data_IF_932511504050
#
_entry.id   IF_932511504050
#
_cell.length_a   1.000
_cell.length_b   1.000
_cell.length_c   1.000
_cell.angle_alpha   90.00
_cell.angle_beta   90.00
_cell.angle_gamma   90.00
#
_symmetry.space_group_name_H-M   'P 1'
#
loop_
_entity.id
_entity.type
_entity.pdbx_description
1 polymer ?
#
# COMPACT_ATOMS: atom_id res chain seq x y z
N UNK A 1 -42.86 -15.03 -20.88
CA UNK A 1 -42.05 -13.67 -20.94
C UNK A 1 -40.92 -13.65 -21.28
N UNK A 2 -40.64 -13.50 -22.46
CA UNK A 2 -39.17 -13.61 -22.73
C UNK A 2 -38.54 -12.10 -22.64
N UNK A 3 -37.56 -12.60 -21.50
CA UNK A 3 -36.51 -11.21 -21.29
C UNK A 3 -35.58 -10.91 -22.47
N UNK A 4 -36.07 -9.80 -22.92
CA UNK A 4 -34.90 -9.09 -24.10
C UNK A 4 -33.73 -8.77 -23.33
N UNK A 5 -32.43 -9.48 -23.58
CA UNK A 5 -31.06 -9.33 -22.92
C UNK A 5 -30.69 -8.11 -23.86
N UNK A 6 -30.92 -6.78 -23.71
CA UNK A 6 -30.68 -5.73 -24.74
C UNK A 6 -28.87 -5.28 -24.33
N UNK A 7 -28.52 -5.52 -25.70
CA UNK A 7 -26.68 -5.85 -25.58
C UNK A 7 -26.42 -4.49 -25.96
N UNK A 8 -26.15 -3.31 -24.80
CA UNK A 8 -25.76 -2.20 -24.87
C UNK A 8 -24.76 -1.44 -24.01
N UNK A 9 -24.14 -2.68 -23.03
CA UNK A 9 -23.04 -2.47 -22.32
C UNK A 9 -21.58 -3.22 -22.98
N UNK A 10 -21.22 -2.99 -24.03
CA UNK A 10 -19.75 -3.16 -24.95
C UNK A 10 -19.05 -2.25 -25.56
N UNK A 11 -19.52 -1.19 -25.75
CA UNK A 11 -19.32 -0.28 -26.46
C UNK A 11 -18.27 1.09 -25.79
N UNK A 12 -18.72 1.23 -24.69
CA UNK A 12 -18.33 2.25 -23.64
C UNK A 12 -16.60 1.70 -23.16
N UNK A 13 -16.10 0.65 -23.12
CA UNK A 13 -15.15 0.58 -22.40
C UNK A 13 -13.59 0.60 -23.12
N UNK A 14 -13.86 0.93 -23.84
CA UNK A 14 -12.16 1.45 -24.81
C UNK A 14 -12.44 3.07 -25.82
N UNK A 15 -13.12 3.63 -25.32
CA UNK A 15 -13.47 5.32 -25.39
C UNK A 15 -13.93 5.96 -24.12
N UNK A 16 -12.82 6.48 -23.93
CA UNK A 16 -12.72 7.59 -23.34
C UNK A 16 -12.25 7.87 -21.44
N UNK A 17 -11.04 6.89 -21.47
CA UNK A 17 -10.09 6.90 -20.22
C UNK A 17 -9.91 8.34 -20.36
N UNK A 18 -9.91 9.31 -19.61
CA UNK A 18 -8.96 10.42 -18.96
C UNK A 18 -8.14 9.79 -18.29
N UNK A 19 -6.99 9.37 -19.40
CA UNK A 19 -5.23 9.40 -19.05
C UNK A 19 -5.04 9.68 -17.73
N UNK A 20 -5.45 10.60 -17.15
CA UNK A 20 -5.19 11.51 -15.94
C UNK A 20 -5.23 10.53 -14.76
N UNK A 21 -4.01 10.83 -13.95
CA UNK A 21 -3.73 10.30 -12.60
C UNK A 21 -4.60 11.02 -11.91
N UNK A 22 -5.58 10.40 -11.28
CA UNK A 22 -6.39 10.78 -10.30
C UNK A 22 -5.91 11.35 -9.36
N UNK A 23 -6.85 12.37 -8.74
CA UNK A 23 -6.19 13.67 -7.38
C UNK A 23 -5.33 13.17 -6.45
N UNK A 24 -6.49 11.81 -5.95
CA UNK A 24 -5.56 10.89 -4.47
C UNK A 24 -4.05 10.65 -4.97
N UNK A 25 -3.98 9.44 -5.90
CA UNK A 25 -2.95 9.25 -6.01
C UNK A 25 -1.97 10.23 -6.37
N UNK A 26 -2.19 11.00 -7.52
CA UNK A 26 -1.25 12.18 -7.78
C UNK A 26 -0.88 12.45 -6.47
N UNK A 27 -1.62 13.26 -5.22
CA UNK A 27 -0.98 13.65 -4.16
C UNK A 27 -0.41 12.59 -3.17
N UNK A 28 -0.91 11.11 -3.37
CA UNK A 28 0.00 10.52 -2.54
C UNK A 28 1.77 9.98 -3.08
N UNK A 29 1.52 9.96 -4.60
CA UNK A 29 2.90 10.09 -5.24
C UNK A 29 3.68 11.08 -5.16
N UNK A 30 3.31 12.65 -5.13
CA UNK A 30 4.04 13.69 -4.95
C UNK A 30 4.39 13.87 -3.74
N UNK A 31 4.06 13.51 -2.67
CA UNK A 31 3.85 13.48 -0.70
C UNK A 31 5.40 12.66 -0.97
N UNK A 32 4.72 11.27 -1.15
CA UNK A 32 6.03 10.61 -0.92
C UNK A 32 7.36 10.77 -1.32
N UNK A 33 7.33 11.10 -2.83
CA UNK A 33 8.74 11.22 -3.64
C UNK A 33 9.00 12.71 -3.09
N UNK A 34 8.48 13.71 -2.21
CA UNK A 34 9.33 15.18 -1.82
C UNK A 34 10.04 14.81 -0.55
N UNK A 35 8.86 13.62 0.33
CA UNK A 35 9.33 13.87 1.32
C UNK A 35 10.45 12.56 1.40
N UNK A 36 10.71 11.81 0.70
CA UNK A 36 11.99 10.82 0.39
C UNK A 36 13.21 11.85 0.07
N UNK A 37 13.08 13.02 -1.03
CA UNK A 37 14.16 13.64 -1.50
C UNK A 37 14.78 14.79 -0.55
N UNK A 38 13.63 15.44 0.05
CA UNK A 38 13.68 15.95 1.64
C UNK A 38 14.79 15.69 2.58
N UNK A 39 14.55 14.05 2.76
CA UNK A 39 15.23 12.67 3.97
C UNK A 39 16.45 13.10 3.08
N UNK A 40 16.61 12.49 1.86
CA UNK A 40 18.13 12.51 1.55
C UNK A 40 18.77 13.27 1.44
N UNK A 41 18.20 14.85 0.61
CA UNK A 41 18.67 15.87 0.60
C UNK A 41 19.34 16.61 1.81
N UNK A 42 18.58 16.41 3.14
CA UNK A 42 18.73 17.06 4.34
C UNK A 42 19.70 16.51 4.81
N UNK A 43 20.66 15.38 5.12
CA UNK A 43 21.99 15.08 5.20
C UNK A 43 21.54 14.25 6.63
N UNK A 44 20.72 14.38 7.16
CA UNK A 44 20.06 14.27 8.36
C UNK A 44 20.10 12.82 8.69
N UNK A 45 20.72 12.55 10.27
CA UNK A 45 21.49 10.99 10.63
C UNK A 45 20.14 10.16 9.98
N UNK A 46 19.95 9.10 9.42
CA UNK A 46 18.91 8.42 9.15
C UNK A 46 18.15 7.77 10.21
N UNK A 47 19.14 7.39 10.99
CA UNK A 47 18.77 6.87 12.11
C UNK A 47 17.86 7.98 13.07
N UNK A 48 18.04 9.14 13.10
CA UNK A 48 17.43 9.93 14.17
C UNK A 48 16.10 9.74 13.45
N UNK A 49 16.06 10.18 12.09
CA UNK A 49 14.66 10.65 11.39
C UNK A 49 13.60 9.75 11.66
N UNK A 50 14.14 8.08 11.14
CA UNK A 50 13.63 7.35 11.29
C UNK A 50 13.27 6.70 12.56
N UNK A 51 13.93 6.86 13.62
CA UNK A 51 13.57 6.71 14.94
C UNK A 51 12.33 7.58 15.63
N UNK A 52 12.44 8.85 14.75
CA UNK A 52 11.02 9.38 15.48
C UNK A 52 9.90 9.60 14.52
N UNK A 53 10.22 9.29 13.30
CA UNK A 53 8.99 9.41 12.26
C UNK A 53 8.34 7.86 11.39
N UNK A 54 9.40 6.90 11.92
CA UNK A 54 9.59 5.63 11.11
C UNK A 54 8.34 5.18 12.37
N UNK A 55 7.71 4.05 12.46
CA UNK A 55 7.01 3.26 13.51
C UNK A 55 7.73 2.29 13.94
N UNK A 56 8.37 2.60 15.41
CA UNK A 56 8.80 1.87 15.83
C UNK A 56 8.01 1.57 17.28
N UNK A 57 8.05 0.38 17.07
CA UNK A 57 6.99 -0.11 18.00
C UNK A 57 6.73 0.16 19.62
N UNK A 58 7.90 -0.10 20.28
CA UNK A 58 8.71 0.11 21.72
C UNK A 58 8.09 1.78 22.27
N UNK A 59 8.61 2.42 21.28
CA UNK A 59 8.15 4.13 21.07
C UNK A 59 7.05 4.62 21.31
N UNK A 60 5.66 4.28 20.28
CA UNK A 60 4.85 4.49 20.20
C UNK A 60 4.01 4.39 21.62
N UNK A 61 4.17 3.07 22.34
CA UNK A 61 3.52 2.58 23.68
C UNK A 61 4.48 3.21 25.05
N UNK A 62 5.76 3.28 25.06
CA UNK A 62 6.80 3.45 25.55
C UNK A 62 6.90 5.03 26.10
N UNK A 63 7.18 6.17 24.94
CA UNK A 63 6.81 6.78 24.57
C UNK A 63 6.08 8.20 23.83
N UNK A 64 4.84 7.60 23.69
CA UNK A 64 4.01 7.90 23.20
C UNK A 64 4.23 8.73 21.71
N UNK A 65 4.66 7.83 21.23
CA UNK A 65 4.72 8.53 19.66
C UNK A 65 3.64 7.97 19.15
N UNK A 66 2.72 8.41 19.17
CA UNK A 66 1.43 8.44 18.60
C UNK A 66 1.40 9.02 17.10
N UNK A 67 1.72 9.44 16.48
CA UNK A 67 1.92 9.89 14.94
C UNK A 67 3.16 8.75 14.43
N UNK A 68 3.57 8.03 14.96
CA UNK A 68 4.37 7.10 14.43
C UNK A 68 3.59 6.05 13.05
N UNK A 69 2.19 5.35 13.51
CA UNK A 69 1.76 4.72 12.69
C UNK A 69 0.48 5.82 11.58
N UNK A 70 1.08 6.70 11.41
CA UNK A 70 0.86 7.35 10.16
C UNK A 70 1.96 8.03 9.52
N UNK A 71 2.65 8.60 10.15
CA UNK A 71 4.24 9.31 9.51
C UNK A 71 5.13 8.22 9.03
N UNK A 72 5.01 7.18 9.45
CA UNK A 72 5.90 6.00 8.39
C UNK A 72 5.81 5.48 7.04
N UNK A 73 4.19 6.01 7.00
CA UNK A 73 3.77 5.44 5.63
C UNK A 73 4.58 6.31 4.50
N UNK A 74 4.88 8.04 4.63
CA UNK A 74 5.71 8.53 3.47
C UNK A 74 6.93 8.07 4.17
N UNK A 75 7.68 7.56 4.58
CA UNK A 75 9.02 6.86 4.85
C UNK A 75 9.79 5.58 3.59
N UNK A 76 10.51 6.10 2.86
CA UNK A 76 11.20 5.13 2.25
C UNK A 76 13.00 4.66 2.55
N UNK A 77 13.36 3.92 2.83
CA UNK A 77 14.59 3.07 2.74
C UNK A 77 15.35 3.22 2.15
N UNK A 78 15.22 3.61 0.84
CA UNK A 78 15.77 3.49 -0.56
C UNK A 78 15.36 4.05 -1.84
N UNK A 79 15.74 4.53 -2.77
CA UNK A 79 15.21 4.65 -4.01
C UNK A 79 13.95 3.49 -4.72
N UNK A 80 14.68 1.91 -4.58
CA UNK A 80 14.08 1.16 -4.85
C UNK A 80 12.80 1.14 -4.58
N UNK A 81 12.90 1.11 -2.91
CA UNK A 81 11.55 0.45 -2.06
C UNK A 81 10.82 1.67 -2.06
N UNK A 82 11.36 3.39 -2.47
CA UNK A 82 9.78 4.16 -3.08
C UNK A 82 9.18 3.70 -4.51
N UNK A 83 10.42 3.53 -5.55
CA UNK A 83 9.71 3.22 -6.80
C UNK A 83 8.74 2.08 -6.82
N UNK A 84 8.73 0.58 -6.28
CA UNK A 84 7.99 0.06 -6.18
C UNK A 84 6.86 0.42 -5.62
N UNK A 85 6.56 1.07 -4.57
CA UNK A 85 5.55 1.18 -3.77
C UNK A 85 4.69 2.21 -4.59
N UNK A 86 5.46 3.26 -5.49
CA UNK A 86 4.78 4.18 -6.11
C UNK A 86 4.61 3.61 -7.22
N UNK A 87 5.18 2.51 -7.90
CA UNK A 87 4.33 1.81 -8.97
C UNK A 87 3.18 1.80 -8.88
N UNK A 88 3.28 0.63 -7.80
CA UNK A 88 2.16 -0.17 -7.30
C UNK A 88 1.15 0.58 -7.08
N UNK A 89 0.90 1.85 -6.29
CA UNK A 89 0.46 2.70 -5.59
C UNK A 89 -0.13 3.05 -7.40
N UNK A 90 0.30 3.82 -8.38
CA UNK A 90 0.24 4.23 -9.32
C UNK A 90 -0.87 2.97 -10.49
N UNK A 91 -0.32 2.08 -10.44
CA UNK A 91 -1.20 1.05 -11.33
C UNK A 91 -2.25 0.58 -11.12
N UNK A 92 -2.35 0.48 -9.50
CA UNK A 92 -3.95 0.00 -8.99
C UNK A 92 -4.35 0.67 -8.61
N UNK A 93 -4.19 1.54 -8.09
CA UNK A 93 -4.79 2.86 -7.23
C UNK A 93 -5.26 3.83 -7.73
N UNK A 94 -5.32 4.02 -9.20
CA UNK A 94 -5.99 5.11 -10.03
C UNK A 94 -6.94 4.59 -10.75
N UNK A 95 -7.04 3.05 -11.02
CA UNK A 95 -8.07 2.49 -11.39
C UNK A 95 -9.01 2.36 -10.04
N UNK A 96 -8.52 2.06 -9.02
CA UNK A 96 -9.80 2.14 -7.55
C UNK A 96 -10.13 3.52 -7.72
N UNK A 97 -9.56 4.46 -7.27
CA UNK A 97 -9.91 5.92 -7.43
C UNK A 97 -10.59 6.18 -8.31
N UNK A 98 -10.65 5.90 -9.44
CA UNK A 98 -11.60 6.46 -10.80
C UNK A 98 -13.02 5.40 -10.22
N UNK A 99 -12.91 4.58 -9.72
CA UNK A 99 -14.18 3.66 -9.77
C UNK A 99 -14.81 4.00 -8.46
N UNK A 100 -14.07 4.25 -7.49
CA UNK A 100 -14.49 4.57 -5.98
C UNK A 100 -14.71 6.19 -5.49
N UNK A 101 -13.98 7.03 -6.17
CA UNK A 101 -14.09 8.81 -5.78
C UNK A 101 -12.85 8.76 -4.75
N UNK A 102 -12.18 9.79 -5.07
CA UNK A 102 -10.91 10.43 -4.72
C UNK A 102 -11.12 10.41 -2.46
N UNK A 103 -12.38 10.58 -2.43
CA UNK A 103 -12.70 10.88 -1.05
C UNK A 103 -12.26 9.49 -0.07
N UNK A 104 -13.10 8.55 -1.13
CA UNK A 104 -13.72 6.86 -1.09
C UNK A 104 -11.68 6.12 -0.97
N UNK A 105 -11.53 6.66 -1.81
CA UNK A 105 -9.95 5.93 -2.06
C UNK A 105 -9.23 5.95 -1.25
N UNK A 106 -8.86 7.45 -1.04
CA UNK A 106 -8.16 7.96 0.22
C UNK A 106 -8.53 7.71 2.20
N UNK A 107 -9.54 7.00 2.54
CA UNK A 107 -9.86 6.96 3.35
C UNK A 107 -9.81 5.52 3.38
N UNK A 108 -9.81 4.27 2.72
CA UNK A 108 -9.18 3.25 2.25
C UNK A 108 -7.91 3.28 2.66
N UNK A 109 -7.15 4.12 1.81
CA UNK A 109 -5.75 3.47 1.45
C UNK A 109 -4.77 4.39 3.51
N UNK A 110 -5.93 5.06 3.94
CA UNK A 110 -4.91 5.07 5.23
C UNK A 110 -5.67 4.28 6.21
N UNK A 111 -7.18 3.95 6.41
CA UNK A 111 -7.28 2.87 6.66
C UNK A 111 -6.63 1.83 7.01
N UNK A 112 -6.17 1.25 5.78
CA UNK A 112 -4.94 -0.01 5.42
C UNK A 112 -3.65 0.21 6.49
N UNK A 113 -3.14 1.66 6.11
CA UNK A 113 -2.07 2.04 6.53
C UNK A 113 -1.92 2.17 7.91
N UNK A 114 -2.55 3.16 8.05
CA UNK A 114 -2.49 2.66 9.86
C UNK A 114 -3.07 2.38 10.67
N UNK A 115 -3.45 1.49 10.06
CA UNK A 115 -4.62 0.27 10.84
C UNK A 115 -3.42 -1.15 10.44
N UNK A 116 -2.57 -1.05 9.95
CA UNK A 116 -1.47 -1.87 9.52
C UNK A 116 -0.19 -1.04 10.44
N UNK A 117 0.07 0.11 10.91
CA UNK A 117 0.68 0.28 11.75
C UNK A 117 0.44 0.34 13.09
N UNK A 118 -0.86 0.38 13.35
CA UNK A 118 -1.04 0.15 14.60
C UNK A 118 -0.88 -1.25 15.11
N UNK A 119 -1.69 -2.18 13.90
CA UNK A 119 -1.45 -3.77 14.35
C UNK A 119 0.18 -4.34 14.53
N UNK A 120 1.00 -3.64 13.84
CA UNK A 120 2.10 -3.62 13.43
C UNK A 120 2.91 -3.18 15.46
N UNK A 121 2.61 -2.30 15.86
CA UNK A 121 2.98 -1.51 16.80
C UNK A 121 2.54 -2.49 18.42
N UNK A 122 1.49 -3.14 18.03
CA UNK A 122 1.01 -3.96 18.74
C UNK A 122 1.51 -5.83 19.14
N UNK A 123 1.40 -6.18 17.62
CA UNK A 123 2.26 -7.55 17.69
C UNK A 123 3.60 -7.52 17.31
N UNK A 124 4.64 -6.42 17.29
CA UNK A 124 5.75 -5.99 17.40
C UNK A 124 6.15 -5.21 18.83
N UNK A 125 5.14 -5.22 19.79
CA UNK A 125 5.37 -4.87 21.06
C UNK A 125 6.73 -5.16 21.59
N UNK A 126 7.82 -4.20 22.20
CA UNK A 126 9.21 -4.20 22.70
C UNK A 126 9.81 -4.11 21.44
N UNK A 127 10.02 -4.03 19.97
CA UNK A 127 10.91 -4.30 18.85
C UNK A 127 11.25 -2.38 19.15
N UNK A 128 12.71 -2.13 18.77
CA UNK A 128 13.00 -1.41 18.43
C UNK A 128 13.36 -0.84 17.00
N UNK A 129 12.84 -1.91 16.09
CA UNK A 129 13.57 -1.62 14.90
C UNK A 129 12.12 -1.21 14.21
N UNK A 130 12.90 0.24 13.36
CA UNK A 130 11.78 0.93 12.45
C UNK A 130 11.00 0.49 11.53
N UNK A 131 9.97 0.45 11.27
CA UNK A 131 8.97 -0.01 10.11
C UNK A 131 9.03 1.05 9.47
N UNK A 132 9.01 1.57 7.96
CA UNK A 132 9.02 2.46 7.03
C UNK A 132 8.20 1.65 5.76
N UNK A 133 7.60 2.71 5.11
CA UNK A 133 6.63 2.51 3.61
C UNK A 133 5.48 2.86 3.71
N UNK A 134 4.85 2.96 2.68
CA UNK A 134 3.43 2.78 2.23
C UNK A 134 2.90 1.52 2.21
N UNK A 135 3.73 0.33 2.07
CA UNK A 135 3.61 -0.96 1.59
C UNK A 135 2.86 -1.38 2.22
N UNK A 136 2.25 -1.37 3.52
CA UNK A 136 1.02 -1.51 4.74
C UNK A 136 -0.55 -1.28 3.86
N UNK A 137 -0.41 -0.15 3.32
CA UNK A 137 -1.89 0.67 2.71
C UNK A 137 -1.61 0.11 0.86
N UNK A 138 -0.57 -0.21 0.55
CA UNK A 138 -0.22 -0.59 -0.73
C UNK A 138 -0.69 -2.34 -0.81
N UNK A 139 -0.42 -2.79 0.15
CA UNK A 139 -1.22 -4.38 0.27
C UNK A 139 -2.23 -4.10 0.07
N UNK A 140 -2.95 -3.12 1.13
CA UNK A 140 -4.56 -3.42 1.50
C UNK A 140 -5.35 -2.55 -0.02
N UNK A 141 -4.70 -2.22 -0.83
CA UNK A 141 -5.21 -1.81 -2.33
C UNK A 141 -4.79 -2.85 -3.11
N UNK A 142 -3.66 -3.91 -2.69
CA UNK A 142 -3.21 -4.88 -4.06
C UNK A 142 -4.75 -5.91 -3.75
N UNK A 143 -5.52 -5.82 -2.35
CA UNK A 143 -6.01 -6.91 -1.67
C UNK A 143 -7.25 -6.24 -2.39
N UNK A 144 -8.10 -5.01 -2.14
CA UNK A 144 -9.47 -4.33 -2.73
C UNK A 144 -9.15 -4.64 -4.86
N UNK A 145 -8.08 -4.30 -4.96
CA UNK A 145 -8.20 -4.64 -6.07
C UNK A 145 -8.17 -6.22 -7.55
N UNK A 146 -7.64 -7.14 -6.16
CA UNK A 146 -7.72 -8.42 -6.07
C UNK A 146 -9.11 -8.73 -6.35
N UNK A 147 -10.16 -8.13 -5.52
CA UNK A 147 -11.04 -8.57 -4.85
C UNK A 147 -12.39 -8.18 -6.32
N UNK A 148 -11.58 -6.44 -6.51
CA UNK A 148 -12.41 -5.94 -7.24
C UNK A 148 -12.73 -6.24 -9.19
N UNK A 149 -11.35 -6.85 -9.22
CA UNK A 149 -10.96 -7.14 -10.54
C UNK A 149 -10.03 -8.37 -10.78
N UNK A 150 -10.96 -9.41 -10.11
CA UNK A 150 -9.87 -10.64 -9.76
C UNK A 150 -9.36 -11.36 -11.39
N UNK A 151 -10.36 -11.69 -12.26
CA UNK A 151 -9.87 -12.20 -14.01
C UNK A 151 -8.88 -11.17 -14.70
N UNK A 152 -8.69 -9.57 -14.19
CA UNK A 152 -8.08 -8.83 -15.22
C UNK A 152 -6.07 -9.31 -15.06
N UNK A 153 -6.01 -9.31 -16.12
CA UNK A 153 -4.33 -9.50 -16.42
C UNK A 153 -3.74 -8.47 -16.50
N UNK A 154 -2.61 -8.85 -15.21
CA UNK A 154 -1.71 -8.47 -15.45
C UNK A 154 -0.18 -8.60 -15.75
N UNK A 155 0.85 -8.24 -16.71
CA UNK A 155 1.78 -8.76 -17.03
C UNK A 155 3.15 -8.50 -16.17
N UNK A 156 3.97 -9.98 -15.58
CA UNK A 156 4.76 -9.88 -14.73
C UNK A 156 6.05 -9.30 -15.78
N UNK A 157 6.67 -8.77 -15.17
CA UNK A 157 7.95 -8.14 -16.18
C UNK A 157 7.52 -7.88 -17.34
N UNK A 158 6.11 -7.68 -17.94
CA UNK A 158 5.91 -7.07 -19.38
C UNK A 158 5.64 -8.55 -20.20
N UNK A 159 5.58 -9.73 -19.48
CA UNK A 159 5.77 -11.25 -20.59
C UNK A 159 4.92 -12.05 -19.70
N UNK A 160 4.58 -12.27 -18.82
CA UNK A 160 3.80 -12.98 -18.57
C UNK A 160 2.74 -12.71 -17.79
N UNK A 161 1.40 -13.02 -18.16
CA UNK A 161 0.58 -12.91 -17.73
C UNK A 161 -0.11 -13.41 -16.71
N UNK A 162 -0.49 -13.16 -15.50
CA UNK A 162 -1.28 -13.72 -14.55
C UNK A 162 -2.37 -12.74 -13.98
N UNK A 163 -3.53 -13.97 -13.50
CA UNK A 163 -4.77 -12.68 -13.37
C UNK A 163 -4.53 -12.30 -11.65
N UNK A 164 -5.06 -11.30 -11.30
CA UNK A 164 -4.77 -10.41 -10.39
C UNK A 164 -4.68 -11.35 -8.98
N UNK A 165 -6.19 -12.16 -9.26
CA UNK A 165 -6.07 -13.31 -7.99
C UNK A 165 -5.25 -14.28 -7.62
N UNK A 166 -4.77 -14.54 -8.34
CA UNK A 166 -3.33 -15.51 -8.19
C UNK A 166 -2.36 -15.02 -7.42
N UNK A 167 -1.84 -13.71 -8.22
CA UNK A 167 -0.59 -12.39 -7.93
C UNK A 167 -1.28 -11.94 -6.49
N UNK A 168 -2.47 -11.24 -5.82
CA UNK A 168 -2.85 -10.67 -4.85
C UNK A 168 -2.47 -12.09 -3.66
N UNK A 169 -3.19 -13.60 -3.80
CA UNK A 169 -3.01 -14.45 -2.97
C UNK A 169 -1.25 -14.95 -3.08
N UNK A 170 -0.49 -15.03 -4.00
CA UNK A 170 0.94 -15.28 -3.53
C UNK A 170 1.74 -14.09 -3.03
N UNK A 171 1.38 -12.77 -3.26
CA UNK A 171 2.07 -11.79 -2.30
C UNK A 171 1.79 -12.25 -0.80
N UNK A 172 0.27 -12.22 -0.55
CA UNK A 172 -0.19 -12.12 0.58
C UNK A 172 0.17 -13.95 1.43
N UNK A 173 0.46 -14.80 0.74
CA UNK A 173 1.45 -16.22 1.10
C UNK A 173 2.86 -15.81 1.55
N UNK A 174 3.19 -15.39 0.32
CA UNK A 174 4.57 -14.85 0.86
C UNK A 174 4.96 -13.76 1.69
N UNK A 175 4.46 -13.28 1.83
CA UNK A 175 3.80 -11.91 3.24
C UNK A 175 3.91 -12.84 4.61
N UNK A 176 3.30 -13.83 4.39
CA UNK A 176 2.77 -15.02 5.46
C UNK A 176 3.96 -15.68 5.77
N UNK A 177 4.40 -16.44 5.21
CA UNK A 177 5.66 -17.13 5.22
C UNK A 177 7.06 -16.34 5.90
N UNK A 178 7.49 -15.49 5.12
CA UNK A 178 8.25 -14.67 5.43
C UNK A 178 8.36 -13.82 6.97
N UNK A 179 6.71 -13.77 7.33
CA UNK A 179 6.56 -13.24 8.61
C UNK A 179 7.15 -14.25 10.28
N UNK A 180 6.96 -15.59 9.61
CA UNK A 180 7.44 -16.58 10.66
C UNK A 180 8.95 -16.55 10.48
N UNK A 181 9.73 -16.28 9.45
CA UNK A 181 10.69 -16.94 9.44
C UNK A 181 12.23 -15.70 9.17
N UNK A 182 11.56 -14.47 9.43
CA UNK A 182 12.87 -12.77 9.25
C UNK A 182 13.18 -12.19 10.75
N UNK A 183 13.76 -12.64 11.31
CA UNK A 183 14.21 -12.27 12.53
C UNK A 183 14.43 -11.03 12.61
N UNK A 184 15.40 -10.64 11.49
CA UNK A 184 15.70 -9.32 11.57
C UNK A 184 15.63 -8.21 10.14
N UNK A 185 14.37 -8.35 9.59
CA UNK A 185 14.73 -7.13 8.49
C UNK A 185 13.47 -6.02 8.82
N UNK A 186 14.05 -4.99 8.13
CA UNK A 186 13.23 -3.56 8.18
C UNK A 186 12.01 -3.36 7.90
N UNK A 187 11.83 -4.59 6.72
CA UNK A 187 10.44 -4.61 6.36
C UNK A 187 9.43 -5.37 7.24
N UNK A 188 8.76 -5.18 7.60
CA UNK A 188 7.62 -6.16 8.50
C UNK A 188 6.62 -6.69 7.77
N UNK A 189 6.85 -7.72 7.36
CA UNK A 189 6.00 -8.68 6.81
C UNK A 189 4.56 -8.61 7.87
N UNK A 190 4.68 -8.73 8.56
CA UNK A 190 3.14 -8.30 9.99
C UNK A 190 2.83 -7.15 8.99
N UNK A 191 3.21 -5.74 8.92
CA UNK A 191 2.37 -4.90 8.29
C UNK A 191 1.93 -5.39 6.91
N UNK A 192 2.18 -6.00 6.18
CA UNK A 192 1.83 -6.06 4.68
C UNK A 192 0.16 -6.87 5.10
N UNK A 193 0.55 -7.84 6.10
CA UNK A 193 -0.89 -9.27 5.97
C UNK A 193 -1.61 -7.89 6.76
N UNK A 194 -1.43 -7.49 7.99
CA UNK A 194 -2.39 -6.50 8.62
C UNK A 194 -2.75 -5.61 7.84
N UNK A 195 -2.51 -4.81 6.33
CA UNK A 195 -2.62 -4.07 5.56
C UNK A 195 -3.81 -4.84 4.77
N UNK A 196 -3.58 -5.52 4.44
CA UNK A 196 -4.60 -6.83 3.74
C UNK A 196 -5.79 -7.01 4.52
N UNK A 197 -5.58 -7.74 5.72
CA UNK A 197 -6.70 -7.89 6.86
C UNK A 197 -7.60 -6.49 6.90
N UNK A 198 -6.65 -5.48 7.22
CA UNK A 198 -7.92 -4.20 7.45
C UNK A 198 -8.30 -3.65 6.18
N UNK A 199 -8.00 -4.02 5.47
CA UNK A 199 -8.60 -3.89 3.91
C UNK A 199 -10.01 -4.73 3.61
N UNK A 200 -9.85 -6.10 3.86
CA UNK A 200 -10.94 -7.08 3.73
C UNK A 200 -11.89 -6.37 5.24
N UNK A 201 -11.68 -5.95 5.91
CA UNK A 201 -12.90 -5.94 7.31
C UNK A 201 -13.47 -4.08 6.71
N UNK A 202 -12.65 -3.46 6.30
CA UNK A 202 -13.19 -1.64 5.18
C UNK A 202 -14.08 -2.41 4.53
#
# INVERSE_FOLDING_TARGET
>A
MRYQYTSSGFKNSFGGSNNSVPIGVKLLLILNTVIFFMVEISGMQFELFYSNFGLVPVKVWSSFMIWQPVTYLFLHGGFIHLLFNMFVLWMFGKDLEHNWGSISFLKYYFACGIGAGIATSIFGWGSFTPVIGASGAVYGLLLAYGLTYPNRLVYLYGIFPIKVKFMVIGMGVIAFFASMTSTNSTVSHITHIAGMVVGLIY
#
